data_IF_744304469806
#
_entry.id   IF_744304469806
#
_cell.length_a   1.000
_cell.length_b   1.000
_cell.length_c   1.000
_cell.angle_alpha   90.00
_cell.angle_beta   90.00
_cell.angle_gamma   90.00
#
_symmetry.space_group_name_H-M   'P 1'
#
loop_
_entity.id
_entity.type
_entity.pdbx_description
1 polymer ?
#
# COMPACT_ATOMS: atom_id res chain seq x y z
N UNK A 1 -8.97 -11.98 -18.88
CA UNK A 1 -10.03 -11.00 -18.60
C UNK A 1 -10.80 -11.84 -17.68
N UNK A 2 -10.22 -12.01 -16.60
CA UNK A 2 -11.02 -13.00 -15.33
C UNK A 2 -11.81 -12.35 -14.25
N UNK A 3 -13.23 -12.10 -14.13
CA UNK A 3 -14.38 -11.69 -13.52
C UNK A 3 -14.15 -12.64 -12.23
N UNK A 4 -13.64 -12.52 -10.87
CA UNK A 4 -14.38 -13.10 -10.01
C UNK A 4 -13.89 -12.12 -8.78
N UNK A 5 -15.30 -11.36 -7.76
CA UNK A 5 -15.34 -10.73 -7.03
C UNK A 5 -15.27 -9.52 -7.81
N UNK A 6 -16.75 -8.82 -7.52
CA UNK A 6 -16.81 -7.44 -8.50
C UNK A 6 -15.99 -6.22 -8.25
N UNK A 7 -14.68 -6.64 -7.92
CA UNK A 7 -13.49 -5.71 -7.86
C UNK A 7 -12.92 -5.62 -8.78
N UNK A 8 -12.24 -4.80 -9.80
CA UNK A 8 -11.31 -4.59 -11.15
C UNK A 8 -10.24 -3.66 -11.06
N UNK A 9 -10.25 -2.91 -9.85
CA UNK A 9 -8.83 -2.16 -9.45
C UNK A 9 -9.05 -2.37 -8.06
N UNK A 10 -7.41 -1.78 -8.13
CA UNK A 10 -6.86 -2.13 -6.79
C UNK A 10 -6.20 -0.33 -6.36
N UNK A 11 -6.92 0.29 -5.42
CA UNK A 11 -6.03 1.79 -4.76
C UNK A 11 -4.69 1.08 -4.14
N UNK A 12 -3.89 1.64 -4.72
CA UNK A 12 -2.64 1.10 -3.75
C UNK A 12 -1.85 2.17 -3.35
N UNK A 13 -1.24 2.39 -1.54
CA UNK A 13 -0.89 3.78 -1.42
C UNK A 13 0.25 2.99 -0.62
N UNK A 14 1.54 4.01 -0.65
CA UNK A 14 2.76 4.09 -0.90
C UNK A 14 3.21 4.90 -0.01
N UNK A 15 3.46 4.31 1.28
CA UNK A 15 4.32 5.39 2.29
C UNK A 15 6.11 5.50 2.04
N UNK A 16 6.36 6.49 0.97
CA UNK A 16 7.83 7.17 0.45
C UNK A 16 8.72 6.38 1.67
N UNK A 17 8.39 6.66 3.02
CA UNK A 17 9.76 6.78 4.20
C UNK A 17 9.52 5.12 4.47
N UNK A 18 8.95 4.50 4.98
CA UNK A 18 8.63 2.95 5.51
C UNK A 18 8.68 2.16 4.06
N UNK A 19 8.54 2.38 2.93
CA UNK A 19 7.86 1.63 2.04
C UNK A 19 6.57 0.42 2.18
N UNK A 20 6.00 1.27 2.71
CA UNK A 20 4.71 0.08 3.69
C UNK A 20 3.41 0.44 2.16
N UNK A 21 3.05 -0.59 2.13
CA UNK A 21 2.04 -0.69 0.79
C UNK A 21 0.86 -0.95 1.56
N UNK A 22 -0.62 -0.40 1.40
CA UNK A 22 -1.83 -0.58 1.60
C UNK A 22 -1.82 -0.85 0.18
N UNK A 23 -3.15 -1.93 0.07
CA UNK A 23 -3.87 -2.12 -1.32
C UNK A 23 -5.79 -2.07 -0.30
N UNK A 24 -6.07 -1.45 -1.70
CA UNK A 24 -7.74 -1.81 -1.52
C UNK A 24 -8.23 -1.65 -2.46
N UNK A 25 -9.06 -3.33 -3.00
CA UNK A 25 -9.58 -3.81 -4.20
C UNK A 25 -11.00 -2.75 -4.22
N UNK A 26 -10.80 -2.38 -4.77
CA UNK A 26 -12.41 -1.07 -5.36
C UNK A 26 -13.32 -1.66 -6.84
N UNK A 27 -14.29 -1.42 -6.83
CA UNK A 27 -15.32 -1.81 -8.33
C UNK A 27 -15.04 -0.53 -8.83
N UNK A 28 -14.86 0.87 -8.80
CA UNK A 28 -14.75 1.75 -9.47
C UNK A 28 -13.32 2.66 -9.50
N UNK A 29 -12.78 2.93 -9.75
CA UNK A 29 -11.92 4.11 -10.15
C UNK A 29 -12.25 5.48 -10.25
N UNK A 30 -13.08 6.00 -8.95
CA UNK A 30 -13.60 7.13 -8.91
C UNK A 30 -13.19 7.97 -7.85
N UNK A 31 -13.56 8.93 -7.65
CA UNK A 31 -13.02 10.07 -6.64
C UNK A 31 -13.34 9.65 -5.26
N UNK A 32 -15.03 9.93 -5.50
CA UNK A 32 -15.89 9.46 -3.85
C UNK A 32 -15.08 7.93 -3.32
N UNK A 33 -14.82 6.73 -3.97
CA UNK A 33 -14.14 5.54 -3.81
C UNK A 33 -13.02 6.09 -3.21
N UNK A 34 -12.18 6.75 -3.60
CA UNK A 34 -10.66 7.03 -3.29
C UNK A 34 -11.11 7.55 -1.84
N UNK A 35 -12.02 8.98 -1.86
CA UNK A 35 -12.03 9.53 -0.36
C UNK A 35 -12.20 8.89 0.55
N UNK A 36 -13.34 7.66 0.08
CA UNK A 36 -14.08 6.87 1.30
C UNK A 36 -13.49 5.80 1.79
N UNK A 37 -12.29 5.16 0.93
CA UNK A 37 -11.16 4.39 1.43
C UNK A 37 -9.68 4.98 2.26
N UNK A 38 -9.85 6.25 1.65
CA UNK A 38 -8.39 7.30 2.51
C UNK A 38 -8.94 7.32 3.67
N UNK A 39 -9.90 8.25 4.02
CA UNK A 39 -10.74 8.64 5.37
C UNK A 39 -11.12 7.47 6.04
N UNK A 40 -11.77 6.24 5.54
CA UNK A 40 -12.02 4.92 6.47
C UNK A 40 -11.05 3.90 7.17
N UNK A 41 -9.90 3.61 6.23
CA UNK A 41 -9.05 2.99 6.69
C UNK A 41 -7.86 3.82 6.72
N UNK A 42 -7.08 4.46 6.05
CA UNK A 42 -5.56 5.18 6.17
C UNK A 42 -5.44 6.05 6.95
N UNK A 43 -6.05 7.39 7.43
CA UNK A 43 -6.72 8.10 8.26
C UNK A 43 -6.40 7.83 9.64
N UNK A 44 -7.49 6.91 9.73
CA UNK A 44 -7.40 6.36 10.89
C UNK A 44 -6.60 5.36 11.47
N UNK A 45 -5.57 4.67 11.07
CA UNK A 45 -4.68 3.87 10.92
C UNK A 45 -3.00 4.90 11.14
N UNK A 46 -2.95 5.62 10.65
CA UNK A 46 -1.55 6.05 10.38
C UNK A 46 -1.71 7.27 10.70
N UNK A 47 -2.88 8.60 10.48
CA UNK A 47 -3.20 9.69 11.13
C UNK A 47 -2.86 10.58 9.47
N UNK A 48 -2.95 11.98 9.53
CA UNK A 48 -3.21 12.91 8.44
C UNK A 48 -1.89 12.77 7.73
N UNK A 49 -1.56 12.31 6.72
CA UNK A 49 -0.39 13.01 5.71
C UNK A 49 0.38 14.44 5.84
N UNK A 50 0.97 14.54 6.12
CA UNK A 50 1.68 16.22 5.59
C UNK A 50 1.19 16.25 4.23
N UNK A 51 1.08 15.57 2.79
CA UNK A 51 1.07 15.23 1.96
C UNK A 51 1.03 13.87 1.08
N UNK A 52 0.48 14.28 -0.11
CA UNK A 52 -0.12 13.34 -1.30
C UNK A 52 0.36 13.72 -2.27
N UNK A 53 0.70 12.44 -2.83
CA UNK A 53 1.47 12.26 -4.10
C UNK A 53 0.72 11.99 -5.27
N UNK A 54 0.11 12.06 -6.39
CA UNK A 54 -0.92 11.31 -7.37
C UNK A 54 -0.17 11.73 -8.64
N UNK A 55 -1.01 10.95 -9.53
CA UNK A 55 -0.64 10.91 -10.77
C UNK A 55 -2.22 12.15 -11.28
N UNK A 56 -2.26 12.29 -12.71
CA UNK A 56 -3.05 13.17 -13.17
C UNK A 56 -4.35 12.49 -13.34
N UNK A 57 -4.79 11.29 -12.85
CA UNK A 57 -6.26 10.37 -12.84
C UNK A 57 -7.76 11.19 -12.08
N UNK A 58 -8.41 11.32 -12.82
CA UNK A 58 -9.42 11.72 -12.79
C UNK A 58 -10.09 11.11 -11.44
N UNK A 59 -9.76 10.14 -10.78
CA UNK A 59 -9.75 9.86 -9.68
C UNK A 59 -9.44 10.50 -8.78
N UNK A 60 -8.27 10.94 -8.78
CA UNK A 60 -7.56 11.93 -7.93
C UNK A 60 -7.57 13.24 -7.88
N UNK A 61 -7.95 13.56 -8.99
CA UNK A 61 -8.21 15.23 -9.31
C UNK A 61 -9.88 15.72 -9.51
N UNK A 62 -10.67 14.61 -8.83
CA UNK A 62 -11.99 15.23 -8.86
C UNK A 62 -11.93 16.14 -7.67
N UNK A 63 -12.90 17.37 -7.55
CA UNK A 63 -13.01 17.92 -6.62
C UNK A 63 -13.70 17.31 -5.29
N UNK A 64 -14.00 16.51 -5.21
CA UNK A 64 -14.16 16.15 -3.76
C UNK A 64 -12.83 15.69 -2.56
N UNK A 65 -11.49 15.36 -3.69
CA UNK A 65 -10.50 15.00 -3.53
C UNK A 65 -9.86 16.39 -2.92
N UNK A 66 -9.71 17.18 -3.33
CA UNK A 66 -9.18 18.74 -2.89
C UNK A 66 -9.47 19.19 -2.18
N UNK A 67 -11.26 18.90 -1.84
CA UNK A 67 -12.30 19.69 -0.80
C UNK A 67 -11.57 18.77 0.43
N UNK A 68 -11.16 17.66 0.06
CA UNK A 68 -10.82 16.94 1.64
C UNK A 68 -9.41 17.00 1.91
N UNK A 69 -8.70 17.43 1.07
CA UNK A 69 -7.24 17.62 0.91
C UNK A 69 -6.91 18.58 1.70
N UNK A 70 -8.10 20.12 1.23
CA UNK A 70 -7.62 21.31 2.28
C UNK A 70 -8.22 21.14 3.21
N UNK A 71 -9.52 20.78 3.47
CA UNK A 71 -10.21 20.39 4.73
C UNK A 71 -9.10 19.62 6.14
N UNK A 72 -8.03 19.06 5.42
CA UNK A 72 -7.35 18.04 6.63
C UNK A 72 -5.92 19.08 6.43
N UNK A 73 -5.93 19.96 5.83
CA UNK A 73 -4.86 20.71 5.08
C UNK A 73 -3.61 19.62 4.93
N UNK A 74 -4.31 18.69 4.52
CA UNK A 74 -3.07 17.98 3.37
C UNK A 74 -2.47 18.80 1.29
N UNK A 75 -1.50 18.48 1.66
CA UNK A 75 -0.65 19.49 0.48
C UNK A 75 -0.80 18.36 -0.67
N UNK A 76 -1.69 18.30 -1.64
CA UNK A 76 -1.90 17.26 -2.81
C UNK A 76 -1.35 17.70 -4.00
N UNK A 77 -0.26 16.69 -4.17
CA UNK A 77 1.20 17.34 -5.17
C UNK A 77 0.55 16.39 -6.44
N UNK A 78 -0.22 16.75 -7.41
CA UNK A 78 -0.19 16.13 -8.85
C UNK A 78 1.32 16.21 -9.63
N UNK A 79 1.63 15.34 -9.94
CA UNK A 79 3.03 14.97 -10.85
C UNK A 79 2.30 14.37 -12.49
N UNK A 80 3.06 15.02 -13.15
CA UNK A 80 3.58 14.19 -14.52
C UNK A 80 4.69 13.01 -14.71
N UNK A 81 4.20 12.16 -15.44
CA UNK A 81 4.41 10.75 -15.90
C UNK A 81 6.26 10.54 -15.50
N UNK A 82 6.80 11.72 -16.04
CA UNK A 82 8.12 11.75 -16.41
C UNK A 82 9.29 12.85 -15.01
N UNK A 83 8.18 12.98 -13.95
CA UNK A 83 9.57 13.78 -13.44
C UNK A 83 9.49 13.92 -11.60
N UNK A 84 9.30 12.88 -10.98
CA UNK A 84 9.80 13.07 -9.59
C UNK A 84 10.13 11.43 -9.52
N UNK A 85 10.76 11.29 -8.53
CA UNK A 85 11.28 10.17 -7.55
C UNK A 85 10.35 9.10 -6.81
N UNK A 86 9.13 9.88 -6.32
CA UNK A 86 7.56 9.46 -5.53
C UNK A 86 7.31 8.51 -6.03
N UNK A 87 7.11 9.04 -8.02
CA UNK A 87 6.38 8.34 -9.03
C UNK A 87 7.60 6.85 -9.01
N UNK A 88 8.55 6.63 -8.60
CA UNK A 88 9.36 5.73 -9.16
C UNK A 88 9.09 4.31 -8.08
N UNK A 89 9.14 5.41 -6.41
CA UNK A 89 8.88 4.22 -5.52
C UNK A 89 7.47 3.41 -5.57
N UNK A 90 6.22 4.51 -5.97
CA UNK A 90 4.65 3.74 -6.46
C UNK A 90 5.13 2.74 -7.66
N UNK A 91 5.32 3.25 -9.09
CA UNK A 91 5.65 2.37 -9.82
C UNK A 91 6.43 1.05 -9.51
N UNK A 92 7.46 0.95 -8.87
CA UNK A 92 8.46 -0.01 -8.34
C UNK A 92 7.60 -0.79 -7.46
N UNK A 93 6.57 -0.35 -6.59
CA UNK A 93 6.19 -1.23 -5.55
C UNK A 93 4.90 -2.32 -6.28
N UNK A 94 4.24 -1.10 -7.60
CA UNK A 94 3.11 -1.82 -8.15
C UNK A 94 3.41 -2.55 -9.02
N UNK A 95 5.08 -2.77 -9.64
CA UNK A 95 5.32 -3.91 -10.22
C UNK A 95 5.79 -5.21 -9.48
N UNK A 96 6.16 -4.83 -8.22
CA UNK A 96 6.56 -5.81 -7.54
C UNK A 96 4.94 -6.76 -6.70
N UNK A 97 4.10 -6.00 -6.58
CA UNK A 97 2.60 -6.13 -6.60
C UNK A 97 2.16 -7.15 -7.34
N UNK A 98 2.29 -6.82 -8.89
CA UNK A 98 1.59 -7.43 -9.48
C UNK A 98 2.41 -8.46 -9.97
N UNK A 99 3.75 -8.69 -9.82
CA UNK A 99 4.55 -10.23 -9.63
C UNK A 99 4.02 -11.13 -8.85
N UNK A 100 4.13 -10.59 -8.18
CA UNK A 100 3.57 -11.58 -6.72
C UNK A 100 2.03 -12.16 -6.61
N UNK A 101 1.29 -11.33 -6.83
CA UNK A 101 0.02 -11.73 -7.37
C UNK A 101 -0.01 -12.68 -8.29
N UNK A 102 0.55 -12.01 -9.60
CA UNK A 102 0.44 -13.36 -10.89
C UNK A 102 1.21 -14.58 -10.39
N UNK A 103 2.75 -14.77 -9.57
CA UNK A 103 3.16 -16.02 -8.70
C UNK A 103 2.15 -16.47 -8.23
N UNK A 104 1.52 -15.83 -7.08
CA UNK A 104 0.48 -16.69 -6.05
C UNK A 104 -0.36 -17.35 -6.78
N UNK A 105 -1.46 -16.39 -7.87
CA UNK A 105 -2.17 -16.93 -8.58
C UNK A 105 -1.85 -18.05 -9.39
N UNK A 106 -0.79 -18.47 -10.02
CA UNK A 106 -0.33 -19.45 -10.62
C UNK A 106 -0.03 -20.64 -9.76
N UNK A 107 0.54 -20.25 -8.95
CA UNK A 107 0.86 -21.82 -7.96
C UNK A 107 -0.09 -21.68 -6.92
N UNK A 108 -1.45 -21.29 -6.64
CA UNK A 108 -2.67 -21.52 -5.68
C UNK A 108 -3.52 -21.83 -6.52
N UNK A 109 -3.72 -21.24 -7.71
CA UNK A 109 -4.78 -21.27 -8.59
C UNK A 109 -5.95 -20.59 -7.89
N UNK A 110 -5.67 -19.60 -6.94
CA UNK A 110 -6.86 -18.39 -6.39
C UNK A 110 -6.93 -17.31 -7.14
N UNK A 111 -7.85 -16.62 -6.79
CA UNK A 111 -8.56 -15.42 -7.60
C UNK A 111 -7.55 -14.09 -6.99
N UNK A 112 -7.34 -13.36 -7.73
CA UNK A 112 -6.43 -12.30 -7.15
C UNK A 112 -6.26 -11.24 -6.04
N UNK A 113 -8.00 -11.49 -5.68
CA UNK A 113 -8.18 -10.44 -4.99
C UNK A 113 -8.18 -11.54 -3.10
N UNK A 114 -8.25 -13.06 -3.16
CA UNK A 114 -7.75 -13.51 -2.35
C UNK A 114 -6.62 -13.66 -1.97
N UNK A 115 -5.65 -13.78 -3.09
CA UNK A 115 -4.30 -13.88 -2.78
C UNK A 115 -3.77 -12.56 -2.11
N UNK A 116 -4.23 -11.38 -2.42
CA UNK A 116 -3.96 -9.80 -2.05
C UNK A 116 -3.09 -10.02 -0.66
N UNK A 117 -3.72 -10.38 0.65
CA UNK A 117 -3.40 -10.38 1.77
C UNK A 117 -1.74 -11.21 1.82
N UNK A 118 -2.08 -12.08 1.10
CA UNK A 118 -0.48 -12.74 0.90
C UNK A 118 0.18 -12.32 0.14
N UNK A 119 0.38 -11.81 -0.75
CA UNK A 119 1.31 -10.91 -1.73
C UNK A 119 1.90 -9.29 -0.82
N UNK A 120 0.71 -8.63 0.09
CA UNK A 120 1.16 -7.96 0.93
C UNK A 120 2.22 -8.17 2.36
N UNK A 121 1.92 -9.16 2.70
CA UNK A 121 2.25 -9.90 3.49
C UNK A 121 4.10 -9.92 3.51
N UNK A 122 3.99 -10.63 2.43
CA UNK A 122 5.37 -11.06 1.84
C UNK A 122 5.88 -9.31 1.21
N UNK A 123 5.43 -8.61 0.68
CA UNK A 123 6.18 -7.63 0.75
C UNK A 123 6.27 -6.49 2.01
N UNK A 124 5.49 -6.81 2.86
CA UNK A 124 6.04 -6.01 4.13
C UNK A 124 6.90 -6.68 4.70
N UNK A 125 6.97 -8.06 4.39
CA UNK A 125 8.23 -8.69 5.58
C UNK A 125 9.80 -8.46 4.51
N UNK A 126 9.77 -8.37 3.37
CA UNK A 126 11.00 -7.87 2.69
C UNK A 126 11.44 -6.97 2.91
N UNK A 127 12.63 -7.34 3.83
CA UNK A 127 13.91 -6.25 3.68
C UNK A 127 14.24 -5.35 2.53
N UNK A 128 14.26 -4.62 2.66
CA UNK A 128 14.73 -3.58 1.81
C UNK A 128 16.23 -3.50 1.81
N UNK A 129 17.13 -3.63 0.61
CA UNK A 129 18.23 -4.12 0.18
C UNK A 129 19.20 -2.47 1.00
N UNK A 130 19.11 -1.17 0.75
CA UNK A 130 19.25 -0.37 1.34
C UNK A 130 19.37 0.08 3.11
N UNK A 131 18.25 -0.62 3.69
CA UNK A 131 17.92 -0.16 4.93
C UNK A 131 18.41 -1.19 5.83
N UNK A 132 18.76 -2.72 5.11
CA UNK A 132 18.45 -3.59 5.45
C UNK A 132 16.97 -4.32 6.68
N UNK A 133 16.08 -3.00 6.58
CA UNK A 133 14.72 -3.15 7.51
C UNK A 133 13.97 -3.78 6.31
N UNK A 134 12.61 -4.11 6.64
CA UNK A 134 11.31 -4.61 6.20
C UNK A 134 10.53 -3.74 6.00
N UNK A 135 9.90 -3.04 5.53
CA UNK A 135 8.66 -2.32 5.87
C UNK A 135 7.90 -2.30 7.31
N UNK A 136 7.50 -3.58 7.83
CA UNK A 136 6.67 -3.96 8.74
C UNK A 136 7.85 -3.38 10.14
N UNK A 137 8.83 -4.01 9.54
CA UNK A 137 10.21 -3.47 11.34
C UNK A 137 10.07 -1.74 11.48
N UNK A 138 10.25 -1.03 10.04
CA UNK A 138 10.17 0.11 10.55
C UNK A 138 9.10 0.86 11.04
N UNK A 139 7.89 0.57 10.43
CA UNK A 139 6.57 0.92 11.05
C UNK A 139 6.46 0.16 12.86
N UNK A 140 6.89 -0.49 12.97
CA UNK A 140 6.43 -1.25 14.55
C UNK A 140 7.68 -1.67 15.08
N UNK A 141 8.81 -1.58 14.88
CA UNK A 141 10.18 -2.08 15.62
C UNK A 141 10.06 -3.44 15.85
N UNK A 142 9.62 -4.04 15.19
CA UNK A 142 9.51 -5.46 15.39
C UNK A 142 9.40 -5.98 14.39
N UNK A 143 10.32 -7.22 14.14
CA UNK A 143 10.15 -8.50 12.83
C UNK A 143 8.78 -9.05 12.56
N UNK A 144 8.27 -8.89 11.54
CA UNK A 144 7.24 -9.31 11.01
C UNK A 144 7.36 -11.41 11.33
N UNK A 145 6.36 -11.72 12.00
CA UNK A 145 5.61 -13.63 11.84
C UNK A 145 5.43 -13.69 10.83
N UNK A 146 6.62 -14.75 10.86
CA UNK A 146 5.91 -15.70 9.23
C UNK A 146 5.87 -17.10 9.35
N UNK A 147 5.45 -17.94 8.86
CA UNK A 147 5.54 -19.72 9.53
C UNK A 147 6.71 -19.94 9.45
N UNK A 148 7.52 -19.45 8.97
CA UNK A 148 9.29 -20.06 9.02
C UNK A 148 10.07 -19.10 10.02
N UNK A 149 9.56 -18.33 10.77
CA UNK A 149 10.30 -17.58 12.21
C UNK A 149 10.66 -18.38 13.10
N UNK A 150 12.04 -17.83 13.45
CA UNK A 150 11.94 -18.59 14.84
C UNK A 150 11.29 -18.59 15.88
N UNK A 151 11.11 -19.13 16.90
CA UNK A 151 10.03 -18.94 18.24
C UNK A 151 10.89 -17.80 18.73
N UNK A 152 10.07 -17.39 19.38
CA UNK A 152 10.29 -16.23 20.21
C UNK A 152 10.79 -17.11 21.22
N UNK A 153 12.60 -16.68 21.73
CA UNK A 153 12.82 -17.09 23.02
C UNK A 153 12.12 -15.48 23.69
N UNK A 154 11.60 -16.22 25.25
CA UNK A 154 11.32 -14.79 26.04
C UNK A 154 12.44 -13.57 26.47
N UNK A 155 12.28 -12.75 25.67
CA UNK A 155 13.20 -11.54 26.10
C UNK A 155 13.74 -11.98 27.95
N UNK A 156 14.47 -12.45 28.42
CA UNK A 156 14.89 -12.63 29.69
C UNK A 156 14.90 -11.23 30.43
N UNK A 157 13.74 -11.33 30.56
CA UNK A 157 13.42 -10.22 31.96
C UNK A 157 14.67 -9.96 33.14
N UNK A 158 15.84 -9.72 32.81
CA UNK A 158 16.37 -9.07 33.73
C UNK A 158 16.17 -7.86 34.55
N UNK A 159 15.43 -7.79 35.61
CA UNK A 159 15.25 -7.11 36.55
C UNK A 159 16.29 -6.00 37.27
#
# INVERSE_FOLDING_TARGET
>A
MFKCCNYEYVLVLVDVFSNWVEDFPCRKADAKTVVKLRLKDFVSRFGIPVSINSDHGISFTGQIVKELCATLQIQHNLYYPHHLQSAGTVKRQNGILKYKLAKICADTNLKWPDVLPLALISMRATPNLKTGLSPYEILTGRPMRLPAAPPLIPAQMDI
#
